data_IF_415011152206
#
_entry.id   IF_415011152206
#
_cell.length_a   1.000
_cell.length_b   1.000
_cell.length_c   1.000
_cell.angle_alpha   90.00
_cell.angle_beta   90.00
_cell.angle_gamma   90.00
#
_symmetry.space_group_name_H-M   'P 1'
#
loop_
_entity.id
_entity.type
_entity.pdbx_description
1 polymer ?
#
# COMPACT_ATOMS: atom_id res chain seq x y z
N UNK A 1 6.53 14.20 -4.76
CA UNK A 1 7.40 14.81 -3.48
C UNK A 1 8.36 13.93 -2.83
N UNK A 2 9.32 14.17 -2.90
CA UNK A 2 10.75 13.45 -2.16
C UNK A 2 10.38 13.54 -1.14
N UNK A 3 10.50 12.43 -0.30
CA UNK A 3 10.16 11.95 1.20
C UNK A 3 12.08 12.32 1.97
N UNK A 4 11.23 12.63 3.25
CA UNK A 4 12.84 12.25 3.88
C UNK A 4 13.08 11.30 4.10
N UNK A 5 14.31 11.35 3.65
CA UNK A 5 15.61 9.79 3.69
C UNK A 5 15.06 8.68 4.70
N UNK A 6 14.52 9.12 5.95
CA UNK A 6 14.15 7.75 6.77
C UNK A 6 12.87 7.47 6.72
N UNK A 7 12.35 8.25 6.23
CA UNK A 7 10.74 7.80 6.02
C UNK A 7 10.84 6.59 4.77
N UNK A 8 11.19 6.72 3.64
CA UNK A 8 11.66 6.22 2.69
C UNK A 8 12.18 4.72 3.23
N UNK A 9 13.26 4.73 3.90
CA UNK A 9 13.27 3.23 4.69
C UNK A 9 12.65 3.15 5.25
N UNK A 10 11.79 3.12 6.14
CA UNK A 10 10.62 2.71 7.29
C UNK A 10 9.57 2.49 6.22
N UNK A 11 9.19 2.96 5.12
CA UNK A 11 8.12 2.47 3.61
C UNK A 11 8.58 1.24 3.33
N UNK A 12 9.79 1.20 3.05
CA UNK A 12 10.50 0.40 2.27
C UNK A 12 10.33 -1.54 3.26
N UNK A 13 10.83 -1.22 4.47
CA UNK A 13 10.98 -2.25 5.69
C UNK A 13 9.57 -2.44 5.61
N UNK A 14 8.32 -1.99 5.79
CA UNK A 14 6.91 -2.40 5.47
C UNK A 14 6.62 -2.91 4.43
N UNK A 15 7.05 -2.84 3.30
CA UNK A 15 6.61 -3.07 2.36
C UNK A 15 7.48 -4.37 2.10
N UNK A 16 8.45 -4.63 2.44
CA UNK A 16 9.42 -5.83 2.35
C UNK A 16 8.74 -7.20 3.39
N UNK A 17 8.37 -6.61 4.30
CA UNK A 17 7.31 -7.27 5.50
C UNK A 17 6.15 -7.84 5.11
N UNK A 18 5.07 -7.09 4.66
CA UNK A 18 4.06 -7.59 4.10
C UNK A 18 4.20 -8.15 3.17
N UNK A 19 5.06 -7.96 1.23
CA UNK A 19 4.92 -8.99 0.57
C UNK A 19 6.20 -9.62 0.31
N UNK A 20 6.90 -9.67 0.56
CA UNK A 20 8.23 -10.86 1.15
C UNK A 20 8.29 -11.02 -0.11
N UNK A 21 7.98 -12.52 -0.74
CA UNK A 21 8.70 -12.58 -2.26
C UNK A 21 7.11 -12.75 -3.33
N UNK A 22 5.94 -12.09 -2.65
CA UNK A 22 5.15 -11.55 -3.52
C UNK A 22 3.72 -11.78 -2.65
N UNK A 23 2.97 -11.40 -3.52
CA UNK A 23 1.27 -11.31 -2.89
C UNK A 23 0.51 -13.14 -4.07
N UNK A 24 0.75 -13.92 -3.28
CA UNK A 24 0.47 -15.60 -4.17
C UNK A 24 -1.13 -15.11 -4.12
N UNK A 25 -2.26 -14.71 -3.75
CA UNK A 25 -3.40 -14.70 -3.57
C UNK A 25 -3.73 -14.14 -5.18
N UNK A 26 -2.91 -12.23 -4.75
CA UNK A 26 -3.42 -11.56 -6.01
C UNK A 26 -2.82 -12.18 -7.23
N UNK A 27 -1.71 -12.41 -7.54
CA UNK A 27 -1.17 -13.00 -8.47
C UNK A 27 -1.97 -14.15 -8.98
N UNK A 28 -2.52 -15.44 -8.12
CA UNK A 28 -2.89 -16.37 -8.49
C UNK A 28 -4.55 -16.16 -9.31
N UNK A 29 -5.24 -15.21 -8.16
CA UNK A 29 -6.55 -14.95 -8.88
C UNK A 29 -6.69 -13.83 -9.93
N UNK A 30 -6.32 -12.61 -9.77
CA UNK A 30 -6.22 -11.27 -10.54
C UNK A 30 -5.26 -11.59 -12.27
N UNK A 31 -5.42 -11.34 -12.82
CA UNK A 31 -5.14 -10.86 -14.22
C UNK A 31 -4.30 -9.97 -14.73
N UNK A 32 -2.87 -10.18 -14.51
CA UNK A 32 -1.95 -8.92 -14.79
C UNK A 32 -2.09 -7.89 -15.37
N UNK A 33 -3.25 -7.66 -15.97
CA UNK A 33 -3.82 -7.01 -17.38
C UNK A 33 -4.94 -6.56 -16.88
N UNK A 34 -5.75 -6.38 -15.76
CA UNK A 34 -6.51 -5.80 -14.77
C UNK A 34 -6.55 -4.19 -14.58
N UNK A 35 -7.49 -3.62 -14.65
CA UNK A 35 -7.45 -2.30 -14.14
C UNK A 35 -8.28 -1.97 -12.96
N UNK A 36 -8.59 -1.80 -11.84
CA UNK A 36 -9.35 -2.07 -10.87
C UNK A 36 -8.88 -0.39 -10.63
N UNK A 37 -10.30 -0.46 -9.39
CA UNK A 37 -10.56 1.37 -8.65
C UNK A 37 -11.24 0.79 -7.09
N UNK A 38 -10.72 1.65 -6.48
CA UNK A 38 -10.31 1.31 -5.14
C UNK A 38 -11.01 2.93 -4.43
N UNK A 39 -11.85 2.79 -3.26
CA UNK A 39 -11.90 3.86 -2.71
C UNK A 39 -11.54 3.76 -0.82
N UNK A 40 -11.20 4.87 -0.21
CA UNK A 40 -10.49 4.58 0.95
C UNK A 40 -11.31 5.29 1.80
N UNK A 41 -12.43 4.37 2.67
CA UNK A 41 -13.37 4.64 3.77
C UNK A 41 -13.12 4.77 4.58
N UNK A 42 -13.53 5.95 5.89
CA UNK A 42 -12.86 5.99 7.02
C UNK A 42 -14.69 5.57 7.76
N UNK A 43 -14.69 4.40 8.81
CA UNK A 43 -15.52 3.41 8.68
C UNK A 43 -16.09 4.26 10.38
N UNK A 44 -15.17 4.82 10.93
CA UNK A 44 -15.67 5.91 12.50
C UNK A 44 -15.42 6.91 12.32
N UNK A 45 -15.73 7.63 13.30
CA UNK A 45 -14.90 9.47 13.60
C UNK A 45 -13.65 9.45 13.62
N UNK A 46 -12.99 10.00 12.74
CA UNK A 46 -11.39 10.12 13.08
C UNK A 46 -10.79 11.27 12.34
N UNK A 47 -9.72 11.43 12.49
CA UNK A 47 -8.93 12.46 11.98
C UNK A 47 -7.80 12.16 10.81
N UNK A 48 -8.35 12.41 9.44
CA UNK A 48 -7.51 12.55 8.73
C UNK A 48 -6.00 12.70 8.70
N UNK A 49 -4.99 11.98 8.59
CA UNK A 49 -3.57 12.88 8.75
C UNK A 49 -2.49 11.44 7.44
N UNK A 50 -1.48 11.94 6.54
CA UNK A 50 -0.73 11.28 6.17
C UNK A 50 -1.31 11.18 4.79
N UNK A 51 -2.11 11.56 4.28
CA UNK A 51 -2.69 11.81 2.71
C UNK A 51 -2.23 11.88 1.71
N UNK A 52 -1.12 12.58 1.69
CA UNK A 52 -0.31 13.66 0.92
C UNK A 52 1.31 13.29 0.84
#
# INVERSE_FOLDING_TARGET
MMLSQPLDRLLWMALEEDLGHGDVTTTTVIPLDATGRAVVVGREDFVLSGSY
#
